data_IF_301611625322
#
_entry.id   IF_301611625322
#
_cell.length_a   1.000
_cell.length_b   1.000
_cell.length_c   1.000
_cell.angle_alpha   90.00
_cell.angle_beta   90.00
_cell.angle_gamma   90.00
#
_symmetry.space_group_name_H-M   'P 1'
#
loop_
_entity.id
_entity.type
_entity.pdbx_description
1 polymer ?
#
# COMPACT_ATOMS: atom_id res chain seq x y z
N UNK A 1 -0.58 -18.82 3.06
CA UNK A 1 0.52 -17.42 2.84
C UNK A 1 -0.29 -16.97 1.76
N UNK A 2 -0.96 -15.69 1.43
CA UNK A 2 -0.79 -15.16 0.27
C UNK A 2 0.23 -14.65 -0.45
N UNK A 3 1.50 -15.36 -0.73
CA UNK A 3 2.75 -15.07 -1.49
C UNK A 3 2.46 -13.39 -2.12
N UNK A 4 1.39 -13.37 -3.01
CA UNK A 4 0.62 -12.13 -3.68
C UNK A 4 1.31 -10.47 -2.74
N UNK A 5 0.79 -11.36 -1.79
CA UNK A 5 0.82 -9.42 -0.75
C UNK A 5 2.21 -9.71 -0.07
N UNK A 6 3.38 -10.39 0.49
CA UNK A 6 4.78 -10.53 0.63
C UNK A 6 5.11 -9.96 -0.66
N UNK A 7 5.02 -10.70 -2.11
CA UNK A 7 5.78 -9.98 -3.00
C UNK A 7 5.23 -8.67 -3.17
N UNK A 8 4.61 -7.73 -3.06
CA UNK A 8 3.47 -6.76 -3.35
C UNK A 8 4.16 -5.85 -2.25
N UNK A 9 4.78 -5.82 -1.10
CA UNK A 9 4.91 -5.16 0.03
C UNK A 9 6.74 -4.95 -0.24
N UNK A 10 7.25 -5.87 -0.58
CA UNK A 10 9.06 -5.94 -1.34
C UNK A 10 9.27 -5.32 -2.53
N UNK A 11 8.25 -5.02 -3.41
CA UNK A 11 7.89 -4.06 -4.32
C UNK A 11 7.73 -3.11 -4.13
N UNK A 12 6.93 -2.62 -3.38
CA UNK A 12 7.16 -1.40 -3.15
C UNK A 12 7.97 -0.58 -1.76
N UNK A 13 8.98 -1.21 -1.39
CA UNK A 13 9.81 -0.95 -0.51
C UNK A 13 11.12 -1.15 -1.22
N UNK A 14 11.36 -2.14 -2.32
CA UNK A 14 12.72 -2.05 -3.04
C UNK A 14 13.05 -0.99 -3.59
N UNK A 15 14.26 -0.87 -3.86
CA UNK A 15 15.04 0.00 -4.62
C UNK A 15 15.80 -0.43 -6.11
N UNK A 16 16.08 0.23 -7.46
CA UNK A 16 14.98 0.78 -7.75
C UNK A 16 13.46 0.46 -7.47
N UNK A 17 12.62 1.56 -7.25
CA UNK A 17 10.90 1.58 -7.07
C UNK A 17 10.51 0.83 -8.87
N UNK A 18 9.51 -0.21 -8.70
CA UNK A 18 9.15 -0.66 -9.50
C UNK A 18 8.28 -0.52 -10.58
N UNK A 19 7.95 0.05 -12.42
CA UNK A 19 7.41 0.80 -12.57
C UNK A 19 6.40 0.34 -12.88
N UNK A 20 5.68 -0.94 -12.32
CA UNK A 20 4.39 -2.00 -13.03
C UNK A 20 3.37 -2.16 -11.59
N UNK A 21 3.44 -0.86 -10.94
CA UNK A 21 2.42 -1.29 -9.65
C UNK A 21 1.18 -0.82 -10.22
N UNK A 22 0.21 -1.10 -10.56
CA UNK A 22 -1.07 -0.52 -10.22
C UNK A 22 -2.49 -0.62 -9.26
N UNK A 23 -2.88 0.57 -9.55
CA UNK A 23 -3.77 1.06 -8.03
C UNK A 23 -4.47 -0.14 -7.89
N UNK A 24 -5.37 -0.89 -8.70
CA UNK A 24 -6.03 -1.77 -8.30
C UNK A 24 -4.98 -3.10 -7.39
N UNK A 25 -4.10 -2.87 -7.19
CA UNK A 25 -2.93 -3.96 -6.43
C UNK A 25 -2.94 -2.99 -5.11
N UNK A 26 -2.50 -1.48 -5.46
CA UNK A 26 -2.90 -0.65 -4.01
C UNK A 26 -3.98 -1.08 -3.14
N UNK A 27 -5.27 -0.92 -4.03
CA UNK A 27 -6.29 -1.10 -2.82
C UNK A 27 -6.72 -2.34 -2.42
N UNK A 28 -6.02 -3.49 -3.47
CA UNK A 28 -6.42 -4.56 -2.41
C UNK A 28 -5.98 -4.94 -1.51
N UNK A 29 -4.25 -4.12 -1.18
CA UNK A 29 -3.61 -4.50 -0.34
C UNK A 29 -4.06 -3.59 1.03
N UNK A 30 -4.21 -2.27 0.63
CA UNK A 30 -4.72 -1.82 1.35
C UNK A 30 -6.11 -1.83 2.32
N UNK A 31 -7.35 -2.62 1.45
CA UNK A 31 -8.23 -3.49 1.89
C UNK A 31 -7.81 -4.49 3.14
N UNK A 32 -6.28 -5.65 2.28
CA UNK A 32 -5.80 -6.46 3.25
C UNK A 32 -5.77 -6.24 4.33
N UNK A 33 -5.21 -5.05 4.86
CA UNK A 33 -4.22 -4.74 5.73
C UNK A 33 -5.72 -4.09 6.57
N UNK A 34 -6.82 -3.93 6.07
CA UNK A 34 -7.93 -3.62 7.01
C UNK A 34 -8.13 -2.15 7.71
N UNK A 35 -7.55 -1.29 6.48
CA UNK A 35 -7.37 0.10 5.93
C UNK A 35 -9.21 0.81 5.38
N UNK A 36 -8.97 1.70 6.09
CA UNK A 36 -10.59 2.16 5.98
C UNK A 36 -10.08 3.35 4.63
N UNK A 37 -10.98 3.40 3.47
CA UNK A 37 -10.99 3.95 2.34
C UNK A 37 -11.77 4.81 1.82
N UNK A 38 -11.86 6.13 2.03
CA UNK A 38 -13.15 6.80 1.44
C UNK A 38 -12.41 8.03 -0.07
N UNK A 39 -12.80 7.92 -0.66
CA UNK A 39 -12.75 8.96 -2.17
C UNK A 39 -12.99 10.30 -1.55
N UNK A 40 -12.15 11.02 -1.88
CA UNK A 40 -12.48 12.28 -2.09
C UNK A 40 -12.40 12.98 -3.03
N UNK A 41 -12.06 14.46 -2.95
CA UNK A 41 -12.03 15.55 -4.87
C UNK A 41 -10.77 14.91 -5.57
N UNK A 42 -10.45 14.74 -6.58
CA UNK A 42 -9.47 14.98 -7.60
C UNK A 42 -8.93 13.88 -7.83
N UNK A 43 -9.52 12.30 -7.75
CA UNK A 43 -9.34 11.51 -7.59
C UNK A 43 -8.14 10.66 -6.13
N UNK A 44 -8.51 11.40 -5.48
CA UNK A 44 -7.60 11.06 -4.17
C UNK A 44 -8.85 10.58 -3.12
N UNK A 45 -7.93 9.50 -2.00
CA UNK A 45 -8.66 8.87 -1.77
C UNK A 45 -8.04 8.87 0.05
N UNK A 46 -8.55 9.15 1.02
CA UNK A 46 -8.04 9.90 2.70
C UNK A 46 -8.29 7.96 3.10
N UNK A 47 -7.44 7.23 3.61
CA UNK A 47 -6.83 6.55 4.08
C UNK A 47 -6.20 6.73 5.00
N UNK A 48 -7.29 5.48 6.45
CA UNK A 48 -6.87 5.87 8.01
C UNK A 48 -6.63 3.97 7.71
N UNK A 49 -5.18 3.44 8.55
CA UNK A 49 -4.59 2.05 8.87
C UNK A 49 -3.92 2.43 9.85
N UNK A 50 -3.97 1.52 10.99
CA UNK A 50 -3.77 1.59 11.98
C UNK A 50 -3.78 2.86 12.94
N UNK A 51 -4.85 3.66 12.40
CA UNK A 51 -4.81 4.96 13.29
C UNK A 51 -3.98 5.96 12.58
N UNK A 52 -3.60 5.88 11.41
CA UNK A 52 -2.56 6.52 10.55
C UNK A 52 -3.42 7.01 9.66
N UNK A 53 -4.00 8.54 9.45
CA UNK A 53 -4.43 8.69 8.51
C UNK A 53 -3.90 9.70 7.59
N UNK A 54 -4.21 9.56 6.22
CA UNK A 54 -2.75 9.90 5.19
C UNK A 54 -4.07 10.10 3.50
N UNK A 55 -3.51 10.69 2.51
CA UNK A 55 -4.24 11.06 1.49
C UNK A 55 -3.14 10.75 0.35
N UNK A 56 -3.88 9.32 -0.33
CA UNK A 56 -3.43 8.68 -1.65
C UNK A 56 -4.30 9.25 -2.79
N UNK A 57 -3.03 9.28 -3.83
CA UNK A 57 -3.56 9.67 -5.01
C UNK A 57 -4.13 7.92 -6.66
N UNK A 58 -5.41 8.38 -6.84
CA UNK A 58 -5.26 7.16 -7.99
C UNK A 58 -4.95 7.75 -9.36
N UNK A 59 -3.79 7.25 -9.79
CA UNK A 59 -3.48 7.50 -11.43
C UNK A 59 -4.57 8.06 -12.06
N UNK A 60 -4.57 9.00 -12.94
CA UNK A 60 -6.02 9.55 -13.92
C UNK A 60 -5.93 9.05 -15.10
N UNK A 61 -4.62 8.68 -15.86
CA UNK A 61 -4.97 8.66 -17.00
C UNK A 61 -4.46 6.82 -17.47
N UNK A 62 -3.78 5.85 -16.86
CA UNK A 62 -3.25 4.87 -17.05
C UNK A 62 -3.95 3.83 -15.62
N UNK A 63 -3.89 2.41 -15.19
CA UNK A 63 -4.44 2.41 -13.96
C UNK A 63 -2.80 1.88 -13.22
N UNK A 64 -1.45 2.26 -13.77
CA UNK A 64 -0.08 2.32 -12.99
C UNK A 64 0.12 3.63 -12.31
N UNK A 65 0.74 3.25 -11.17
CA UNK A 65 1.11 3.99 -10.40
C UNK A 65 2.32 4.61 -10.77
N UNK A 66 2.60 6.28 -10.92
CA UNK A 66 3.71 7.06 -10.92
C UNK A 66 4.68 6.21 -9.97
N UNK A 67 6.40 6.47 -9.86
CA UNK A 67 7.37 6.11 -9.03
C UNK A 67 7.22 7.42 -7.76
N UNK A 68 6.34 8.77 -8.02
CA UNK A 68 5.72 9.44 -7.02
C UNK A 68 4.95 9.05 -6.40
N UNK A 69 3.95 8.51 -7.04
CA UNK A 69 2.85 7.85 -5.94
C UNK A 69 3.40 6.46 -5.22
N UNK A 70 4.65 6.20 -6.08
CA UNK A 70 4.69 4.79 -5.17
C UNK A 70 5.66 4.87 -3.73
N UNK A 71 6.61 6.20 -4.25
CA UNK A 71 6.82 7.00 -2.67
C UNK A 71 6.74 7.30 -1.82
N UNK A 72 5.07 8.16 -1.82
CA UNK A 72 4.31 8.34 -1.04
C UNK A 72 3.41 7.27 -0.37
N UNK A 73 3.35 6.13 -1.41
CA UNK A 73 2.37 5.01 -0.80
C UNK A 73 3.69 4.34 0.38
N UNK A 74 4.92 4.28 0.08
CA UNK A 74 5.49 3.44 1.00
C UNK A 74 6.03 4.08 2.29
N UNK A 75 6.03 5.97 1.95
CA UNK A 75 5.94 7.10 3.00
C UNK A 75 4.65 6.57 4.23
N UNK A 76 3.73 6.42 3.75
CA UNK A 76 2.45 5.88 4.02
C UNK A 76 2.84 5.02 5.15
N UNK A 77 3.16 3.46 4.46
CA UNK A 77 2.74 2.71 4.44
C UNK A 77 3.84 2.56 6.25
N UNK A 78 4.68 3.41 5.82
CA UNK A 78 6.19 2.83 6.52
C UNK A 78 5.38 3.85 7.99
N UNK A 79 5.02 4.80 8.38
CA UNK A 79 3.96 5.70 9.21
C UNK A 79 3.33 5.05 9.56
N UNK A 80 1.95 3.86 9.14
CA UNK A 80 1.33 3.21 9.50
C UNK A 80 1.65 1.70 9.88
N UNK A 81 3.03 1.92 10.15
CA UNK A 81 3.64 0.79 10.68
C UNK A 81 3.70 -0.10 10.01
N UNK A 82 3.88 -0.44 8.76
CA UNK A 82 3.68 -1.95 7.73
C UNK A 82 4.50 -0.99 6.84
N UNK A 83 5.49 -2.14 7.05
CA UNK A 83 7.19 -2.56 6.22
C UNK A 83 7.41 -4.06 6.32
N UNK A 84 8.19 -4.12 5.13
CA UNK A 84 8.18 -5.60 4.60
C UNK A 84 8.42 -6.56 6.20
N UNK A 85 9.17 -6.24 6.87
CA UNK A 85 9.79 -7.14 8.11
C UNK A 85 8.82 -7.06 8.90
N UNK A 86 8.25 -6.07 9.69
CA UNK A 86 6.96 -6.30 10.23
C UNK A 86 5.60 -6.77 9.71
N UNK A 87 5.28 -6.82 8.10
CA UNK A 87 3.92 -7.37 7.75
C UNK A 87 4.37 -9.00 7.66
N UNK A 88 5.54 -9.38 7.69
CA UNK A 88 6.55 -10.97 7.83
C UNK A 88 5.84 -11.13 8.82
N UNK A 89 6.47 -10.31 9.70
CA UNK A 89 6.51 -10.72 11.19
C UNK A 89 4.67 -11.12 11.89
N UNK A 90 3.82 -10.41 11.43
CA UNK A 90 2.44 -10.32 11.23
C UNK A 90 1.76 -11.34 11.36
N UNK A 91 2.51 -11.98 10.27
CA UNK A 91 1.77 -13.33 9.15
C UNK A 91 2.17 -14.63 9.56
N UNK A 92 3.52 -14.67 10.42
CA UNK A 92 4.21 -15.62 11.17
C UNK A 92 3.70 -16.16 12.50
N UNK A 93 2.54 -15.40 12.89
CA UNK A 93 2.55 -15.15 14.46
C UNK A 93 1.15 -16.83 13.96
N UNK A 94 1.31 -17.78 14.52
CA UNK A 94 0.54 -19.10 14.26
C UNK A 94 -0.34 -19.14 15.22
N UNK A 95 -1.43 -17.59 16.13
CA UNK A 95 -2.43 -17.94 16.48
C UNK A 95 -3.27 -17.26 16.18
N UNK A 96 -3.91 -17.35 14.84
CA UNK A 96 -4.95 -16.88 14.93
C UNK A 96 -6.28 -18.08 14.55
#
# INVERSE_FOLDING_TARGET
>A
MSHKHDHFIRAIFQDPISANIHWREVESFLHHLGAEMEPIQGARFKVVLNGVEGVLHRPHHSNVCTRQEIKHLREYLASARVTPSLYEAIQERPDK
#
